data_IF_779221556654
#
_entry.id   IF_779221556654
#
_cell.length_a   1.000
_cell.length_b   1.000
_cell.length_c   1.000
_cell.angle_alpha   90.00
_cell.angle_beta   90.00
_cell.angle_gamma   90.00
#
_symmetry.space_group_name_H-M   'P 1'
#
loop_
_entity.id
_entity.type
_entity.pdbx_description
1 polymer ?
#
# COMPACT_ATOMS: atom_id res chain seq x y z
N UNK A 1 -7.36 -10.31 20.37
CA UNK A 1 -7.36 -9.13 21.26
C UNK A 1 -9.30 -8.74 21.57
N UNK A 2 -9.54 -8.48 22.42
CA UNK A 2 -11.14 -7.93 22.43
C UNK A 2 -11.29 -6.66 22.36
N UNK A 3 -11.69 -6.15 21.59
CA UNK A 3 -11.89 -4.52 20.73
C UNK A 3 -12.24 -3.93 22.04
N UNK A 4 -13.40 -4.14 22.53
CA UNK A 4 -14.59 -3.49 23.61
C UNK A 4 -13.53 -3.12 24.89
N UNK A 5 -12.49 -3.83 25.07
CA UNK A 5 -12.44 -3.32 26.56
C UNK A 5 -11.76 -1.94 27.21
N UNK A 6 -11.13 -1.31 26.31
CA UNK A 6 -10.25 0.27 26.29
C UNK A 6 -10.32 0.96 25.65
N UNK A 7 -11.08 1.61 25.14
CA UNK A 7 -11.86 3.12 23.86
C UNK A 7 -10.28 4.22 24.32
N UNK A 8 -10.66 4.33 25.83
CA UNK A 8 -9.63 5.56 26.51
C UNK A 8 -8.32 4.92 26.11
N UNK A 9 -7.70 3.84 26.12
CA UNK A 9 -6.61 3.94 26.10
C UNK A 9 -6.12 3.90 24.64
N UNK A 10 -6.82 2.92 23.64
CA UNK A 10 -6.49 3.58 21.99
C UNK A 10 -6.60 4.76 21.68
N UNK A 11 -7.23 5.48 22.42
CA UNK A 11 -7.57 7.16 21.70
C UNK A 11 -6.17 7.58 22.66
N UNK A 12 -5.32 6.83 24.08
CA UNK A 12 -4.48 7.50 24.46
C UNK A 12 -3.20 7.55 23.54
N UNK A 13 -3.05 6.00 22.98
CA UNK A 13 -2.14 5.99 21.76
C UNK A 13 -2.26 6.83 20.61
N UNK A 14 -3.38 6.63 20.11
CA UNK A 14 -3.56 7.26 18.61
C UNK A 14 -3.21 8.92 19.08
N UNK A 15 -3.11 9.88 20.28
CA UNK A 15 -2.84 10.72 20.38
C UNK A 15 -1.00 11.01 20.73
N UNK A 16 -0.61 9.76 21.43
CA UNK A 16 0.56 9.47 21.17
C UNK A 16 1.24 9.87 20.12
N UNK A 17 1.10 8.37 19.26
CA UNK A 17 1.38 8.38 17.74
C UNK A 17 1.13 9.44 16.85
N UNK A 18 -0.04 10.05 17.08
CA UNK A 18 -0.35 11.10 16.25
C UNK A 18 1.10 12.58 17.02
N UNK A 19 0.95 12.83 18.03
CA UNK A 19 2.57 13.64 18.37
C UNK A 19 3.48 13.18 17.66
N UNK A 20 4.08 12.03 18.15
CA UNK A 20 5.26 11.57 17.63
C UNK A 20 5.79 11.73 16.10
N UNK A 21 4.69 10.72 15.55
CA UNK A 21 4.30 10.50 13.92
C UNK A 21 4.77 12.31 13.07
N UNK A 22 4.05 13.09 13.61
CA UNK A 22 4.31 14.40 12.82
C UNK A 22 5.43 15.18 12.98
N UNK A 23 6.46 14.56 14.15
CA UNK A 23 7.61 15.13 14.14
C UNK A 23 8.50 14.41 13.21
N UNK A 24 8.15 12.76 13.34
CA UNK A 24 8.91 12.18 12.04
C UNK A 24 8.71 12.81 10.44
N UNK A 25 10.51 12.62 10.03
CA UNK A 25 10.50 12.29 8.11
C UNK A 25 10.43 11.32 7.73
N UNK A 26 9.16 11.04 6.89
CA UNK A 26 9.80 9.88 6.06
C UNK A 26 8.75 8.74 6.61
N UNK A 27 7.23 8.86 6.97
CA UNK A 27 6.46 8.33 7.44
C UNK A 27 5.46 7.79 6.57
N UNK A 28 5.71 6.51 6.82
CA UNK A 28 4.60 5.88 5.71
C UNK A 28 3.78 5.02 6.24
N UNK A 29 2.23 4.65 5.76
CA UNK A 29 1.60 4.45 6.51
C UNK A 29 0.75 3.01 5.31
N UNK A 30 0.50 1.89 6.05
CA UNK A 30 0.17 0.82 4.75
C UNK A 30 -1.16 0.13 5.40
N UNK A 31 -2.34 0.11 4.16
CA UNK A 31 -3.24 -0.97 4.28
C UNK A 31 -3.47 -2.05 3.00
N UNK A 32 -4.27 -2.48 3.21
CA UNK A 32 -4.70 -3.80 2.15
C UNK A 32 -6.50 -3.53 1.74
N UNK A 33 -6.83 -3.79 1.09
CA UNK A 33 -8.25 -4.31 0.61
C UNK A 33 -8.53 -5.16 -1.03
N UNK A 34 -9.58 -6.21 -0.08
CA UNK A 34 -9.66 -7.28 -1.18
C UNK A 34 -10.23 -6.56 -2.49
N UNK A 35 -10.48 -6.85 -3.84
CA UNK A 35 -11.05 -7.07 -4.89
C UNK A 35 -12.53 -7.65 -4.56
N UNK A 36 -13.33 -6.84 -4.86
CA UNK A 36 -14.68 -7.41 -4.56
C UNK A 36 -14.97 -8.90 -6.14
N UNK A 37 -14.59 -8.51 -6.74
CA UNK A 37 -14.88 -9.19 -8.14
C UNK A 37 -13.99 -10.51 -8.78
N UNK A 38 -12.33 -10.57 -7.85
CA UNK A 38 -11.19 -11.54 -8.15
C UNK A 38 -10.76 -11.91 -6.82
N UNK A 39 -10.27 -13.14 -6.70
CA UNK A 39 -9.47 -13.61 -5.19
C UNK A 39 -7.84 -13.03 -5.32
N UNK A 40 -7.80 -11.53 -5.14
CA UNK A 40 -7.23 -10.42 -5.15
C UNK A 40 -7.25 -9.26 -4.03
N UNK A 41 -6.28 -8.83 -3.46
CA UNK A 41 -6.08 -7.91 -2.86
C UNK A 41 -5.39 -6.63 -3.38
N UNK A 42 -5.62 -5.60 -3.29
CA UNK A 42 -4.98 -4.13 -3.36
C UNK A 42 -3.84 -4.26 -2.10
N UNK A 43 -2.85 -3.77 -2.30
CA UNK A 43 -2.08 -3.68 -0.70
C UNK A 43 -1.28 -2.07 -1.40
N UNK A 44 -1.03 -1.23 -0.32
CA UNK A 44 -1.00 -0.05 -0.92
C UNK A 44 0.22 1.04 0.36
N UNK A 45 0.71 1.02 0.15
CA UNK A 45 2.17 2.12 1.24
C UNK A 45 1.83 4.27 0.65
N UNK A 46 1.50 4.67 1.57
CA UNK A 46 1.55 5.95 1.17
C UNK A 46 1.83 7.12 1.96
N UNK A 47 2.90 8.10 1.99
CA UNK A 47 3.26 8.81 2.93
C UNK A 47 2.24 9.45 3.00
N UNK A 48 2.04 10.39 4.18
CA UNK A 48 1.15 11.06 4.50
C UNK A 48 2.03 12.21 5.75
N UNK A 49 1.84 13.80 5.51
CA UNK A 49 0.99 14.26 4.59
C UNK A 49 1.27 14.87 3.36
N UNK A 50 2.49 14.05 2.62
CA UNK A 50 3.31 14.22 1.19
C UNK A 50 2.17 13.68 -0.43
N UNK A 51 1.15 13.15 -0.11
CA UNK A 51 0.87 12.09 -0.26
C UNK A 51 1.26 11.64 -2.02
N UNK A 52 2.10 11.06 -1.60
CA UNK A 52 2.87 10.22 -2.83
C UNK A 52 2.31 8.93 -1.93
N UNK A 53 2.34 8.07 -3.15
CA UNK A 53 2.01 6.41 -2.90
C UNK A 53 1.82 5.67 -4.04
N UNK A 54 1.79 4.33 -3.08
CA UNK A 54 2.27 2.96 -4.70
C UNK A 54 1.44 2.23 -4.17
N UNK A 55 1.26 1.38 -5.16
CA UNK A 55 0.18 0.29 -4.64
C UNK A 55 0.50 -1.19 -5.91
N UNK A 56 0.25 -2.32 -5.40
CA UNK A 56 0.10 -3.48 -6.59
C UNK A 56 -0.58 -4.31 -6.14
N UNK A 57 -1.48 -5.18 -7.10
CA UNK A 57 -1.94 -5.98 -6.75
C UNK A 57 -1.89 -7.16 -6.38
N UNK A 58 -1.80 -7.64 -5.37
CA UNK A 58 -1.71 -9.43 -4.84
C UNK A 58 -2.09 -10.56 -4.92
N UNK A 59 -2.08 -11.26 -5.81
CA UNK A 59 -2.98 -12.61 -6.11
C UNK A 59 -3.25 -13.12 -5.36
N UNK A 60 -3.74 -12.84 -4.08
CA UNK A 60 -4.31 -13.61 -2.82
C UNK A 60 -5.36 -13.28 -2.38
N UNK A 61 -6.30 -14.37 -2.00
CA UNK A 61 -7.48 -13.70 -1.19
C UNK A 61 -7.37 -13.65 0.25
N UNK A 62 -5.96 -13.90 0.83
CA UNK A 62 -5.64 -13.87 2.30
C UNK A 62 -5.01 -12.17 2.49
N UNK A 63 -5.98 -11.46 3.40
CA UNK A 63 -6.41 -10.38 3.67
C UNK A 63 -4.19 -9.94 4.55
N UNK A 64 -4.40 -11.33 5.43
CA UNK A 64 -2.77 -10.24 5.92
C UNK A 64 -1.66 -10.78 5.27
N UNK A 65 -1.62 -11.39 4.00
CA UNK A 65 -0.76 -11.59 3.22
C UNK A 65 -0.18 -10.55 1.83
N UNK A 66 -1.52 -9.50 1.79
CA UNK A 66 -1.90 -8.31 1.21
C UNK A 66 -1.39 -7.68 2.36
N UNK A 67 -1.45 -7.50 3.49
CA UNK A 67 -1.26 -6.18 4.59
C UNK A 67 0.60 -6.64 4.68
N UNK A 68 1.28 -7.67 4.43
CA UNK A 68 2.22 -7.88 4.27
C UNK A 68 3.10 -7.55 3.31
N UNK A 69 2.76 -7.42 2.64
CA UNK A 69 3.21 -6.58 1.08
C UNK A 69 2.86 -5.54 1.06
N UNK A 70 1.78 -4.94 1.73
CA UNK A 70 1.79 -3.71 1.65
C UNK A 70 3.05 -3.05 2.80
N UNK A 71 3.60 -3.53 3.80
CA UNK A 71 4.86 -3.13 4.14
C UNK A 71 5.92 -3.48 3.53
N UNK A 72 5.94 -4.65 2.76
CA UNK A 72 7.07 -4.26 1.85
C UNK A 72 6.82 -3.63 0.92
N UNK A 73 6.19 -3.14 0.45
CA UNK A 73 5.77 -1.25 -0.68
C UNK A 73 6.61 -0.71 0.37
N UNK A 74 6.40 0.01 1.52
CA UNK A 74 6.73 0.70 2.42
C UNK A 74 8.03 0.48 2.74
N UNK A 75 9.22 -0.17 2.62
CA UNK A 75 10.34 -1.06 2.73
C UNK A 75 11.41 -0.40 1.42
N UNK A 76 10.60 -0.85 0.50
CA UNK A 76 11.27 -0.56 -0.68
C UNK A 76 10.88 1.09 -1.04
N UNK A 77 10.31 1.68 -0.75
CA UNK A 77 10.24 3.19 -0.79
C UNK A 77 11.18 4.07 0.00
N UNK A 78 11.27 3.19 1.33
CA UNK A 78 12.45 4.23 2.25
C UNK A 78 13.31 3.99 1.87
N UNK A 79 13.65 2.62 1.54
CA UNK A 79 15.05 1.97 0.78
C UNK A 79 15.40 2.94 -0.42
N UNK A 80 14.83 3.02 -1.27
CA UNK A 80 15.04 4.09 -2.38
C UNK A 80 15.25 5.45 -1.95
N UNK A 81 14.73 5.93 -0.56
CA UNK A 81 14.82 7.21 -0.49
C UNK A 81 16.44 7.23 -0.04
N UNK A 82 17.22 6.23 0.53
CA UNK A 82 18.18 6.03 1.04
C UNK A 82 18.28 6.95 2.24
N UNK A 83 16.85 7.78 3.41
CA UNK A 83 16.95 7.45 4.34
C UNK A 83 16.19 7.01 5.31
N UNK A 84 16.25 7.23 6.76
CA UNK A 84 15.82 6.10 7.81
C UNK A 84 14.22 6.79 7.19
N UNK A 85 13.08 5.18 8.07
CA UNK A 85 12.20 5.87 7.78
C UNK A 85 10.72 5.58 8.55
N UNK A 86 9.73 5.85 9.14
CA UNK A 86 8.73 4.80 9.67
C UNK A 86 7.37 4.00 9.21
N UNK A 87 7.14 3.19 9.35
CA UNK A 87 6.02 2.37 8.70
C UNK A 87 4.62 2.00 9.90
N UNK A 88 3.55 2.56 9.13
CA UNK A 88 2.90 2.56 10.15
C UNK A 88 2.01 1.45 9.61
N UNK A 89 1.42 0.45 10.18
CA UNK A 89 0.76 -0.36 10.21
C UNK A 89 -0.60 -0.55 10.87
N UNK A 90 -1.89 -0.88 10.52
CA UNK A 90 -3.17 -1.38 11.78
C UNK A 90 -3.63 -2.85 11.52
N UNK A 91 -2.63 -3.72 11.04
CA UNK A 91 -3.00 -5.47 10.54
C UNK A 91 -1.73 -5.29 11.70
N UNK A 92 -2.19 -6.27 12.79
CA UNK A 92 -1.56 -6.91 13.99
C UNK A 92 -0.85 -8.06 13.60
N UNK A 93 -1.52 -8.70 12.65
CA UNK A 93 -1.09 -10.08 11.98
C UNK A 93 0.49 -9.84 11.34
N UNK A 94 0.11 -9.09 10.19
CA UNK A 94 1.28 -8.38 9.37
C UNK A 94 2.81 -7.80 10.18
N UNK A 95 2.10 -6.98 11.29
CA UNK A 95 3.04 -6.57 12.05
C UNK A 95 4.04 -7.52 12.75
N UNK A 96 3.42 -8.65 13.54
CA UNK A 96 4.00 -9.85 13.84
C UNK A 96 5.00 -10.73 12.89
N UNK A 97 4.29 -10.84 11.81
CA UNK A 97 4.93 -11.67 10.85
C UNK A 97 6.30 -11.06 10.41
N UNK A 98 6.35 -9.93 10.00
CA UNK A 98 7.60 -9.29 9.47
C UNK A 98 8.40 -9.12 10.76
N UNK A 99 7.98 -8.42 11.70
CA UNK A 99 8.77 -8.21 12.80
C UNK A 99 9.73 -9.10 13.34
N UNK A 100 9.00 -11.00 13.29
CA UNK A 100 9.52 -11.99 13.57
C UNK A 100 10.76 -12.76 12.41
N UNK A 101 10.98 -11.79 11.22
CA UNK A 101 11.56 -11.99 10.01
C UNK A 101 10.64 -12.83 9.19
N UNK A 102 9.65 -13.28 9.29
CA UNK A 102 8.69 -13.73 8.42
C UNK A 102 8.43 -12.92 7.09
N UNK A 103 8.24 -13.80 6.09
CA UNK A 103 7.10 -13.11 4.97
C UNK A 103 6.25 -14.19 3.90
N UNK A 104 5.19 -13.63 3.41
CA UNK A 104 4.41 -14.53 2.93
C UNK A 104 5.43 -14.38 1.52
N UNK A 105 5.43 -15.47 0.37
CA UNK A 105 5.90 -15.73 -0.82
C UNK A 105 6.03 -14.28 -1.63
N UNK A 106 4.55 -13.78 -1.97
CA UNK A 106 4.34 -12.38 -2.08
C UNK A 106 5.09 -11.16 -1.76
N UNK A 107 5.36 -10.83 -0.77
CA UNK A 107 6.09 -10.56 0.40
C UNK A 107 7.95 -10.34 -0.35
N UNK A 108 8.13 -11.54 0.29
CA UNK A 108 9.37 -11.80 -0.66
C UNK A 108 9.74 -11.39 -2.12
N UNK A 109 8.92 -11.78 -3.02
CA UNK A 109 8.98 -10.96 -4.24
C UNK A 109 8.52 -9.55 -4.11
N UNK A 110 8.15 -9.00 -3.48
CA UNK A 110 8.21 -7.19 -3.02
C UNK A 110 9.45 -7.04 -2.87
N UNK A 111 9.95 -7.82 -1.79
CA UNK A 111 11.44 -7.28 -1.27
C UNK A 111 12.71 -7.58 -2.02
N UNK A 112 12.80 -8.34 -3.28
CA UNK A 112 13.48 -8.98 -3.89
C UNK A 112 13.88 -7.57 -5.43
N UNK A 113 12.45 -6.37 -5.56
CA UNK A 113 13.13 -5.89 -6.08
C UNK A 113 14.35 -4.84 -5.61
N UNK A 114 14.21 -4.48 -4.46
CA UNK A 114 15.72 -4.04 -3.74
C UNK A 114 16.63 -4.96 -4.47
N UNK A 115 17.30 -3.68 -4.87
CA UNK A 115 19.25 -4.06 -5.26
C UNK A 115 19.97 -4.22 -4.06
N UNK A 116 21.04 -5.82 -4.26
CA UNK A 116 21.34 -5.79 -3.47
C UNK A 116 22.34 -5.20 -2.57
N UNK A 117 23.26 -3.97 -3.89
CA UNK A 117 24.24 -3.27 -3.50
C UNK A 117 23.76 -1.64 -2.56
N UNK A 118 21.85 -1.69 -2.64
CA UNK A 118 21.66 -0.53 -1.86
C UNK A 118 21.48 -0.90 0.43
N UNK A 119 22.01 -0.12 0.80
CA UNK A 119 22.23 0.09 1.74
C UNK A 119 21.08 -0.11 2.73
N UNK A 120 20.37 -0.83 3.47
CA UNK A 120 19.30 -1.01 4.00
C UNK A 120 19.34 0.39 5.12
N UNK A 121 18.20 1.88 5.19
CA UNK A 121 18.84 2.43 6.04
C UNK A 121 17.37 1.91 7.15
N UNK A 122 17.74 2.43 8.33
CA UNK A 122 16.84 2.18 9.83
C UNK A 122 14.92 2.58 9.54
N UNK A 123 14.85 1.49 9.67
CA UNK A 123 12.98 0.99 9.56
C UNK A 123 12.74 0.79 10.77
N UNK A 124 11.81 1.79 11.45
CA UNK A 124 11.05 1.31 12.38
C UNK A 124 9.25 1.25 12.08
N UNK A 125 8.94 0.05 12.62
CA UNK A 125 8.30 -0.18 11.95
C UNK A 125 7.00 -0.60 13.63
N UNK A 126 5.78 0.03 12.81
CA UNK A 126 4.51 0.45 14.07
C UNK A 126 3.36 -0.36 14.32
N UNK A 127 2.94 -0.86 15.30
CA UNK A 127 1.77 -1.03 14.78
C UNK A 127 0.42 -0.03 15.70
N UNK A 128 -0.35 0.35 14.84
CA UNK A 128 -1.60 1.70 15.06
C UNK A 128 -2.65 0.74 15.11
N UNK A 129 -3.70 0.99 16.32
CA UNK A 129 -5.01 0.58 16.19
C UNK A 129 -5.66 1.46 14.78
N UNK A 130 -6.63 0.42 13.99
CA UNK A 130 -7.82 0.45 13.17
C UNK A 130 -8.69 1.51 13.82
N UNK A 131 -9.11 2.14 12.63
CA UNK A 131 -10.44 3.15 13.06
C UNK A 131 -10.32 3.78 14.00
N UNK A 132 -9.26 4.57 14.66
CA UNK A 132 -8.65 5.34 15.94
C UNK A 132 -8.28 6.96 15.49
N UNK A 133 -8.86 7.45 14.51
CA UNK A 133 -8.68 8.60 13.84
C UNK A 133 -7.04 8.85 13.30
N UNK A 134 -6.30 7.89 13.10
CA UNK A 134 -4.80 8.50 13.01
C UNK A 134 -5.00 8.62 11.46
N UNK A 135 -5.08 9.88 11.07
CA UNK A 135 -5.31 10.40 9.58
C UNK A 135 -4.47 9.50 8.55
N UNK A 136 -3.41 9.25 8.84
CA UNK A 136 -2.51 8.23 8.13
C UNK A 136 -2.80 7.02 7.71
N UNK A 137 -3.32 6.28 8.46
CA UNK A 137 -3.99 4.82 7.98
C UNK A 137 -5.48 5.37 7.64
N UNK A 138 -6.16 6.29 7.64
CA UNK A 138 -7.43 6.48 6.83
C UNK A 138 -6.95 6.73 5.33
N UNK A 139 -6.18 7.52 5.18
CA UNK A 139 -5.42 7.47 3.53
C UNK A 139 -5.08 6.70 3.25
N UNK A 140 -4.53 5.58 3.92
CA UNK A 140 -3.95 4.53 3.48
C UNK A 140 -5.02 3.46 3.28
N UNK A 141 -6.41 3.82 3.62
CA UNK A 141 -7.59 2.74 3.46
C UNK A 141 -8.30 3.76 2.30
N UNK A 142 -8.40 4.83 2.28
CA UNK A 142 -9.11 5.46 0.96
C UNK A 142 -7.99 5.01 -0.04
N UNK A 143 -7.45 5.21 -0.18
CA UNK A 143 -6.07 4.72 -1.30
C UNK A 143 -6.72 3.38 -1.71
N UNK A 144 -6.40 2.13 -1.06
CA UNK A 144 -6.57 1.17 -1.33
C UNK A 144 -7.77 0.55 -1.58
N UNK A 145 -9.20 1.13 -1.06
CA UNK A 145 -10.40 1.43 -1.52
C UNK A 145 -10.58 2.04 -2.90
N UNK A 146 -9.86 3.16 -3.13
CA UNK A 146 -9.68 3.85 -4.65
C UNK A 146 -9.25 2.96 -5.52
N UNK A 147 -7.92 2.24 -5.22
CA UNK A 147 -7.52 0.97 -6.06
C UNK A 147 -8.18 0.25 -6.63
N UNK A 148 -9.35 -0.37 -5.72
CA UNK A 148 -10.11 -1.28 -6.02
C UNK A 148 -11.57 -1.55 -6.55
N UNK A 149 -11.85 -0.27 -6.56
CA UNK A 149 -13.43 0.32 -6.53
C UNK A 149 -13.37 0.30 -8.40
N UNK A 150 -14.00 -0.28 -9.10
CA UNK A 150 -14.22 0.06 -10.26
C UNK A 150 -13.87 1.41 -10.58
N UNK A 151 -13.17 2.29 -11.51
CA UNK A 151 -13.37 3.77 -12.05
C UNK A 151 -14.69 3.71 -13.25
N UNK A 152 -15.89 4.14 -12.53
CA UNK A 152 -17.04 4.84 -13.03
C UNK A 152 -16.78 5.14 -14.27
N UNK A 153 -17.09 4.55 -15.19
CA UNK A 153 -16.75 5.11 -17.21
C UNK A 153 -17.30 6.28 -17.41
N UNK A 154 -18.04 7.04 -16.36
CA UNK A 154 -18.49 8.02 -16.57
C UNK A 154 -17.52 9.30 -16.01
N UNK A 155 -16.83 8.66 -15.13
CA UNK A 155 -15.90 9.62 -14.71
C UNK A 155 -14.14 9.38 -15.03
N UNK A 156 -14.32 8.86 -16.39
CA UNK A 156 -12.83 8.57 -16.95
C UNK A 156 -13.17 9.69 -18.00
N UNK A 157 -11.90 10.23 -18.06
CA UNK A 157 -11.72 11.17 -19.54
C UNK A 157 -11.63 10.46 -20.98
N UNK A 158 -12.68 11.16 -21.64
CA UNK A 158 -13.00 10.52 -23.00
C UNK A 158 -11.75 9.22 -23.53
N UNK A 159 -10.49 9.62 -23.46
CA UNK A 159 -9.36 9.37 -24.24
C UNK A 159 -9.51 7.74 -23.01
N UNK A 160 -9.50 7.48 -21.73
CA UNK A 160 -8.94 6.22 -21.24
C UNK A 160 -10.59 5.22 -21.04
N UNK A 161 -12.12 5.63 -21.46
CA UNK A 161 -12.51 4.91 -22.10
C UNK A 161 -12.00 3.44 -22.37
N UNK A 162 -12.39 2.14 -21.69
CA UNK A 162 -12.12 1.45 -22.84
C UNK A 162 -13.36 1.05 -24.04
N UNK A 163 -12.13 1.42 -25.09
CA UNK A 163 -12.59 1.21 -26.42
C UNK A 163 -13.62 0.05 -26.25
N UNK A 164 -15.21 0.19 -26.97
CA UNK A 164 -15.81 -1.15 -27.17
C UNK A 164 -15.56 -1.82 -27.91
N UNK A 165 -16.02 -3.04 -27.85
CA UNK A 165 -15.40 -4.08 -28.30
C UNK A 165 -15.81 -4.37 -30.12
N UNK A 166 -16.12 -3.44 -30.43
CA UNK A 166 -16.93 -3.29 -32.27
C UNK A 166 -15.62 -2.86 -32.62
N UNK A 167 -14.42 -2.00 -32.91
CA UNK A 167 -13.50 -1.57 -33.48
C UNK A 167 -12.69 -3.00 -34.20
N UNK A 168 -12.94 -3.20 -35.30
CA UNK A 168 -12.33 -3.66 -36.65
C UNK A 168 -10.68 -3.55 -36.18
N UNK A 169 -10.28 -4.71 -35.84
CA UNK A 169 -8.36 -4.93 -35.30
C UNK A 169 -7.48 -4.48 -37.08
N UNK A 170 -7.50 -3.51 -36.58
CA UNK A 170 -5.94 -2.82 -37.07
C UNK A 170 -4.87 -3.10 -36.98
N UNK A 171 -4.01 -3.49 -37.43
CA UNK A 171 -2.71 -4.20 -37.36
C UNK A 171 -1.88 -3.26 -36.57
N UNK A 172 -0.98 -3.43 -35.46
CA UNK A 172 -0.36 -2.11 -34.50
C UNK A 172 0.51 -1.78 -35.81
N UNK A 173 0.69 -0.87 -36.39
CA UNK A 173 1.65 0.07 -36.79
C UNK A 173 3.05 -0.25 -35.89
N UNK A 174 4.28 -0.85 -36.81
CA UNK A 174 5.49 -0.81 -36.17
C UNK A 174 6.30 0.16 -36.56
N UNK A 175 6.69 0.99 -35.36
CA UNK A 175 8.12 1.76 -35.55
C UNK A 175 8.50 1.93 -36.83
N UNK A 176 8.90 0.69 -37.51
CA UNK A 176 9.29 1.03 -39.17
C UNK A 176 8.32 1.12 -39.98
N UNK A 177 6.77 1.23 -39.94
CA UNK A 177 5.94 1.84 -40.64
C UNK A 177 5.65 3.33 -40.67
N UNK A 178 6.32 4.39 -40.14
CA UNK A 178 6.34 5.58 -39.59
C UNK A 178 7.84 6.35 -40.39
N UNK A 179 8.42 5.52 -40.56
CA UNK A 179 9.74 6.58 -41.64
C UNK A 179 9.89 6.60 -42.96
N UNK A 180 8.81 7.07 -43.80
CA UNK A 180 9.70 7.09 -44.93
C UNK A 180 9.71 9.13 -45.39
#
# INVERSE_FOLDING_TARGET
MNPDLHPERRQARVRQLTKTLRQQCNVWYTDATPYAQRPSCCAVACDYPETSFTACTVPTPNIAAAEECAIALAIVRITASGTPGTIVTDSQDAYRTISNGLGSPHTLAVLRTIPDMHPLPQINLIWAPAHAGLEGNEAAHDWACECTNPVDPSRMHPVDRPISPDLHCHPLLTYSDILH
#
